data_IF_439952307114
#
_entry.id   IF_439952307114
#
_cell.length_a   1.000
_cell.length_b   1.000
_cell.length_c   1.000
_cell.angle_alpha   90.00
_cell.angle_beta   90.00
_cell.angle_gamma   90.00
#
_symmetry.space_group_name_H-M   'P 1'
#
loop_
_entity.id
_entity.type
_entity.pdbx_description
1 polymer ?
#
# COMPACT_ATOMS: atom_id res chain seq x y z
N UNK A 1 16.43 -5.68 18.00
CA UNK A 1 15.55 -6.32 19.27
C UNK A 1 14.46 -5.02 19.26
N UNK A 2 14.65 -4.52 20.42
CA UNK A 2 13.83 -3.04 20.36
C UNK A 2 13.75 -2.16 19.22
N UNK A 3 14.10 -1.84 18.53
CA UNK A 3 13.91 -1.00 17.07
C UNK A 3 12.69 -1.72 16.56
N UNK A 4 12.58 -2.75 16.10
CA UNK A 4 12.29 -3.78 15.24
C UNK A 4 10.61 -3.83 16.16
N UNK A 5 10.49 -4.17 17.44
CA UNK A 5 9.27 -3.84 18.03
C UNK A 5 8.82 -2.90 17.73
N UNK A 6 9.63 -1.42 17.86
CA UNK A 6 9.03 -0.16 18.06
C UNK A 6 8.68 0.17 16.41
N UNK A 7 9.31 -0.35 15.52
CA UNK A 7 8.67 -0.24 14.43
C UNK A 7 7.26 -1.16 14.17
N UNK A 8 7.03 -2.02 14.98
CA UNK A 8 5.36 -3.23 15.03
C UNK A 8 4.97 -2.25 15.51
N UNK A 9 5.01 -1.82 16.52
CA UNK A 9 3.98 -1.07 17.16
C UNK A 9 3.92 0.99 16.40
N UNK A 10 4.58 1.43 15.79
CA UNK A 10 4.33 2.69 15.21
C UNK A 10 3.80 1.92 13.46
N UNK A 11 4.16 0.93 12.90
CA UNK A 11 3.55 0.27 11.63
C UNK A 11 1.57 -0.16 12.25
N UNK A 12 1.30 -0.49 13.69
CA UNK A 12 0.09 -0.53 13.79
C UNK A 12 -0.97 0.34 13.71
N UNK A 13 0.07 1.13 14.99
CA UNK A 13 -0.97 2.47 15.37
C UNK A 13 -0.69 3.43 13.99
N UNK A 14 0.60 3.25 12.95
CA UNK A 14 -0.25 3.90 11.59
C UNK A 14 -1.72 3.34 10.64
N UNK A 15 -1.30 2.65 10.59
CA UNK A 15 -2.45 1.60 9.95
C UNK A 15 -4.09 1.50 10.70
N UNK A 16 -3.92 1.51 12.07
CA UNK A 16 -5.12 1.83 12.78
C UNK A 16 -5.65 2.53 12.45
N UNK A 17 -4.92 3.72 12.90
CA UNK A 17 -5.32 5.66 12.64
C UNK A 17 -5.64 5.83 11.10
N UNK A 18 -4.83 5.42 10.04
CA UNK A 18 -4.84 5.86 8.50
C UNK A 18 -6.65 4.84 7.85
N UNK A 19 -6.66 3.47 8.50
CA UNK A 19 -7.69 2.86 7.61
C UNK A 19 -9.26 2.75 8.71
N UNK A 20 -8.95 2.83 9.96
CA UNK A 20 -10.05 2.61 10.46
C UNK A 20 -10.25 3.96 11.38
N UNK A 21 -10.22 5.58 11.53
CA UNK A 21 -9.76 6.42 12.20
C UNK A 21 -11.57 6.55 12.80
N UNK A 22 -12.55 6.43 12.18
CA UNK A 22 -13.39 6.81 12.31
C UNK A 22 -14.60 5.90 13.48
N UNK A 23 -14.08 4.10 13.48
CA UNK A 23 -14.02 3.25 14.34
C UNK A 23 -13.81 3.19 15.79
N UNK A 24 -12.70 4.32 16.20
CA UNK A 24 -12.06 4.00 17.21
C UNK A 24 -12.29 5.39 17.97
N UNK A 25 -12.80 6.62 17.46
CA UNK A 25 -13.30 7.63 18.21
C UNK A 25 -14.43 7.99 18.29
N UNK A 26 -15.32 8.37 19.18
CA UNK A 26 -16.72 8.79 18.87
C UNK A 26 -16.71 10.27 19.20
N UNK A 27 -15.63 11.12 18.56
CA UNK A 27 -15.61 12.72 18.74
C UNK A 27 -15.74 13.28 17.39
N UNK A 28 -16.62 13.72 16.81
CA UNK A 28 -16.38 14.52 15.37
C UNK A 28 -15.53 15.24 15.08
N UNK A 29 -14.79 16.03 16.37
CA UNK A 29 -13.64 16.99 15.32
C UNK A 29 -12.07 16.09 16.04
N UNK A 30 -11.81 14.89 16.63
CA UNK A 30 -11.22 13.93 15.73
C UNK A 30 -11.17 13.50 14.83
N UNK A 31 -12.31 13.24 14.68
CA UNK A 31 -12.83 12.62 12.90
C UNK A 31 -12.39 13.29 12.01
N UNK A 32 -12.90 14.69 12.23
CA UNK A 32 -12.20 15.87 11.25
C UNK A 32 -10.80 15.94 11.26
N UNK A 33 -9.96 15.68 11.95
CA UNK A 33 -8.65 16.22 12.35
C UNK A 33 -7.88 14.67 11.79
N UNK A 34 -8.29 13.28 12.32
CA UNK A 34 -7.90 12.83 11.31
C UNK A 34 -8.00 12.74 9.64
N UNK A 35 -9.27 12.79 9.23
CA UNK A 35 -9.90 12.73 8.09
C UNK A 35 -9.05 13.70 7.42
N UNK A 36 -9.06 15.37 7.73
CA UNK A 36 -7.74 15.93 7.58
C UNK A 36 -6.37 15.99 7.26
N UNK A 37 -5.76 14.85 8.25
CA UNK A 37 -4.28 14.68 7.65
C UNK A 37 -4.21 13.20 7.72
N UNK A 38 -5.32 12.37 7.05
CA UNK A 38 -4.93 10.96 6.23
C UNK A 38 -4.50 11.00 5.37
N UNK A 39 -4.04 11.75 4.38
CA UNK A 39 -2.67 11.93 3.21
C UNK A 39 -1.47 11.52 3.63
N UNK A 40 -1.52 12.39 4.85
CA UNK A 40 -0.19 12.60 5.40
C UNK A 40 0.25 11.23 6.34
N UNK A 41 -0.89 10.56 7.20
CA UNK A 41 -0.56 9.36 7.47
C UNK A 41 -0.30 7.84 6.56
N UNK A 42 -0.83 8.42 5.10
CA UNK A 42 -0.41 7.59 3.77
C UNK A 42 0.84 7.52 3.97
N UNK A 43 1.60 9.02 3.68
CA UNK A 43 2.85 9.62 3.80
C UNK A 43 4.00 8.78 4.10
N UNK A 44 3.53 9.01 5.11
CA UNK A 44 4.25 7.97 6.43
C UNK A 44 4.64 6.69 6.48
N UNK A 45 3.43 6.00 6.16
CA UNK A 45 3.33 4.98 5.82
C UNK A 45 4.09 4.39 4.71
N UNK A 46 3.98 5.33 3.70
CA UNK A 46 4.45 4.82 2.73
C UNK A 46 6.27 4.91 2.71
N UNK A 47 6.65 5.86 3.49
CA UNK A 47 7.96 6.03 3.61
C UNK A 47 7.98 4.76 4.56
N UNK A 48 7.48 4.54 5.69
CA UNK A 48 8.45 3.11 6.55
C UNK A 48 7.72 2.09 5.71
N UNK A 49 6.83 1.78 4.73
CA UNK A 49 6.88 0.79 3.94
C UNK A 49 8.29 0.40 2.86
N UNK A 50 9.13 1.89 2.25
CA UNK A 50 10.20 1.41 1.29
C UNK A 50 11.33 1.12 2.47
N UNK A 51 11.23 1.14 3.89
CA UNK A 51 12.61 1.48 4.83
C UNK A 51 12.53 0.27 5.93
N UNK A 52 11.29 -0.32 6.13
CA UNK A 52 10.99 -1.31 7.15
C UNK A 52 11.84 -2.43 6.53
N UNK A 53 12.56 -3.13 6.96
CA UNK A 53 13.66 -4.38 6.71
C UNK A 53 12.70 -5.85 6.95
N UNK A 54 11.49 -5.49 7.61
CA UNK A 54 10.72 -6.84 7.35
C UNK A 54 9.10 -6.76 6.26
N UNK A 55 9.07 -8.41 5.94
CA UNK A 55 8.03 -8.33 4.88
C UNK A 55 6.93 -8.02 5.31
N UNK A 56 6.23 -6.60 6.34
CA UNK A 56 4.90 -6.66 7.20
C UNK A 56 4.05 -7.45 6.85
N UNK A 57 3.68 -7.73 5.42
CA UNK A 57 2.40 -8.09 4.66
C UNK A 57 2.34 -9.58 4.77
N UNK A 58 3.82 -10.22 4.77
CA UNK A 58 3.73 -11.61 4.41
C UNK A 58 4.51 -11.98 5.61
N UNK A 59 3.47 -12.13 6.84
CA UNK A 59 4.63 -12.81 7.99
C UNK A 59 5.36 -14.44 7.83
N UNK A 60 4.77 -14.79 6.96
CA UNK A 60 5.15 -16.51 7.23
C UNK A 60 6.53 -16.20 6.93
N UNK A 61 7.21 -15.11 5.93
CA UNK A 61 8.23 -15.35 5.79
C UNK A 61 9.57 -14.29 6.59
N UNK A 62 9.13 -14.05 7.57
CA UNK A 62 9.71 -13.35 8.60
C UNK A 62 10.77 -14.53 9.01
N UNK A 63 10.20 -15.55 9.44
CA UNK A 63 11.70 -16.33 9.96
C UNK A 63 12.91 -17.02 9.28
N UNK A 64 12.48 -16.46 7.63
CA UNK A 64 13.34 -16.53 7.01
C UNK A 64 14.76 -15.40 6.79
N UNK A 65 13.89 -13.88 6.91
CA UNK A 65 14.52 -12.48 7.10
C UNK A 65 15.44 -12.51 7.79
N UNK A 66 17.01 -12.64 7.86
CA UNK A 66 18.10 -11.95 8.48
C UNK A 66 18.13 -11.02 9.79
N UNK A 67 17.57 -10.30 9.21
CA UNK A 67 16.98 -8.96 10.31
C UNK A 67 16.05 -9.38 10.94
N UNK A 68 15.28 -10.08 10.42
CA UNK A 68 14.22 -10.78 11.68
C UNK A 68 14.23 -11.35 13.23
N UNK A 69 14.28 -10.79 14.16
CA UNK A 69 14.51 -11.12 15.75
C UNK A 69 13.83 -11.84 16.01
N UNK A 70 13.41 -13.13 16.83
CA UNK A 70 12.20 -14.02 17.45
C UNK A 70 11.82 -12.62 18.27
N UNK A 71 11.19 -11.61 17.84
CA UNK A 71 10.73 -11.18 18.64
C UNK A 71 9.59 -11.81 19.43
N UNK A 72 8.60 -12.25 19.50
CA UNK A 72 7.53 -12.80 19.66
C UNK A 72 8.42 -13.56 21.09
N UNK A 73 9.29 -14.04 21.36
CA UNK A 73 10.24 -14.67 22.11
C UNK A 73 10.59 -14.17 22.83
N UNK A 74 10.75 -12.84 23.03
CA UNK A 74 12.10 -12.02 23.49
C UNK A 74 11.19 -11.75 25.04
N UNK A 75 9.60 -11.50 25.32
CA UNK A 75 8.88 -10.75 25.97
C UNK A 75 7.40 -11.05 26.33
N UNK A 76 6.39 -11.13 26.98
CA UNK A 76 4.82 -11.30 27.00
C UNK A 76 4.30 -10.25 26.27
N UNK A 77 4.75 -9.15 26.24
CA UNK A 77 4.36 -7.75 25.97
C UNK A 77 4.93 -8.06 24.16
N UNK A 78 6.07 -8.11 24.35
CA UNK A 78 6.20 -8.28 22.56
C UNK A 78 5.71 -9.34 22.22
N UNK A 79 5.19 -10.57 22.26
CA UNK A 79 3.80 -11.43 22.09
C UNK A 79 2.62 -10.67 21.83
N UNK A 80 2.30 -9.87 22.95
CA UNK A 80 1.18 -9.01 22.61
C UNK A 80 0.86 -8.32 21.45
N UNK A 81 2.04 -7.48 21.09
CA UNK A 81 2.22 -6.41 19.92
C UNK A 81 2.00 -7.74 18.20
N UNK A 82 2.86 -8.70 18.73
CA UNK A 82 2.82 -9.29 17.30
C UNK A 82 1.57 -9.57 17.12
N UNK A 83 0.99 -10.45 18.42
CA UNK A 83 -0.78 -10.21 18.10
C UNK A 83 -1.26 -9.32 17.71
N UNK A 84 -1.35 -8.34 17.93
CA UNK A 84 -2.38 -7.31 17.83
C UNK A 84 -2.18 -6.47 16.58
N UNK A 85 -0.39 -6.82 15.83
CA UNK A 85 -0.21 -6.52 14.36
C UNK A 85 -0.70 -7.60 13.40
N UNK A 86 -0.93 -8.68 13.74
CA UNK A 86 -1.28 -10.49 12.91
C UNK A 86 -2.92 -9.76 12.65
N UNK A 87 -3.48 -9.00 13.86
CA UNK A 87 -4.92 -9.16 13.72
C UNK A 87 -4.95 -8.26 12.92
N UNK A 88 -4.58 -7.14 12.88
CA UNK A 88 -4.44 -5.48 12.45
C UNK A 88 -4.13 -5.21 11.10
N UNK A 89 -3.21 -5.98 10.66
CA UNK A 89 -2.39 -5.91 9.51
C UNK A 89 -2.47 -6.92 8.63
N UNK A 90 -3.14 -6.65 7.52
CA UNK A 90 -3.34 -7.55 6.30
C UNK A 90 -2.65 -8.18 5.61
N UNK A 91 -2.85 -9.47 5.09
CA UNK A 91 -1.50 -9.60 4.28
C UNK A 91 -1.89 -9.39 2.62
N UNK A 92 -0.85 -9.39 2.06
CA UNK A 92 -0.56 -8.55 0.73
C UNK A 92 -1.74 -9.11 -0.17
N UNK A 93 -1.75 -9.96 -0.12
CA UNK A 93 -2.86 -10.28 -1.20
C UNK A 93 -4.15 -9.35 -0.69
N UNK A 94 -4.53 -9.56 0.30
CA UNK A 94 -5.99 -8.72 0.82
C UNK A 94 -6.15 -7.02 0.36
N UNK A 95 -4.66 -6.53 1.05
CA UNK A 95 -4.28 -4.85 0.36
C UNK A 95 -4.62 -4.83 -0.88
N UNK A 96 -3.80 -5.87 -1.72
CA UNK A 96 -4.10 -5.38 -3.41
C UNK A 96 -5.64 -6.14 -4.24
N UNK A 97 -6.45 -7.18 -3.03
CA UNK A 97 -7.67 -7.01 -3.62
C UNK A 97 -8.94 -6.08 -2.95
N UNK A 98 -8.32 -5.22 -2.41
CA UNK A 98 -8.57 -3.93 -1.56
C UNK A 98 -8.52 -3.34 -2.28
N UNK A 99 -7.45 -2.49 -3.28
CA UNK A 99 -7.45 -1.37 -3.87
C UNK A 99 -8.25 -2.31 -5.53
N UNK A 100 -8.16 -3.46 -5.29
CA UNK A 100 -8.85 -3.77 -7.14
C UNK A 100 -10.21 -3.71 -6.69
N UNK A 101 -11.07 -4.18 -6.07
CA UNK A 101 -12.32 -4.04 -5.73
C UNK A 101 -12.50 -2.23 -5.45
N UNK A 102 -12.26 -1.69 -4.90
CA UNK A 102 -11.77 -0.44 -4.92
C UNK A 102 -12.23 0.38 -6.25
N UNK A 103 -11.02 -0.02 -7.16
CA UNK A 103 -11.01 0.62 -8.56
C UNK A 103 -12.38 0.18 -9.18
N UNK A 104 -12.69 -1.36 -9.26
CA UNK A 104 -13.64 -1.94 -9.93
C UNK A 104 -15.57 -1.71 -9.85
N UNK A 105 -15.33 -1.26 -8.15
CA UNK A 105 -16.62 -1.05 -7.80
C UNK A 105 -17.35 0.54 -8.33
N UNK A 106 -18.07 0.67 -8.24
CA UNK A 106 -18.92 1.86 -8.41
C UNK A 106 -18.66 3.17 -7.75
N UNK A 107 -18.03 2.84 -6.92
CA UNK A 107 -17.83 3.51 -5.24
C UNK A 107 -17.08 4.88 -5.54
N UNK A 108 -17.17 6.22 -5.11
CA UNK A 108 -16.50 6.96 -5.16
C UNK A 108 -15.46 7.37 -4.22
N UNK A 109 -14.69 8.33 -4.04
CA UNK A 109 -13.29 8.31 -3.51
C UNK A 109 -13.97 8.46 -2.08
N UNK A 110 -15.26 9.29 -1.50
CA UNK A 110 -15.47 9.33 -0.35
C UNK A 110 -16.11 8.44 0.10
N UNK A 111 -16.41 7.15 -0.55
CA UNK A 111 -16.65 5.71 0.09
C UNK A 111 -16.03 5.25 0.76
N UNK A 112 -14.73 5.41 0.68
CA UNK A 112 -13.29 4.66 1.26
C UNK A 112 -11.73 5.59 0.69
N UNK A 113 -11.68 6.62 1.34
CA UNK A 113 -10.98 7.31 1.16
C UNK A 113 -9.27 6.84 1.63
N UNK A 114 -9.88 6.11 2.32
CA UNK A 114 -8.45 5.63 3.04
C UNK A 114 -8.11 4.41 1.93
N UNK A 115 -8.12 3.59 1.43
CA UNK A 115 -7.84 2.61 0.34
C UNK A 115 -6.79 3.75 -0.89
N UNK A 116 -6.99 5.02 -1.34
CA UNK A 116 -6.78 5.89 -2.07
C UNK A 116 -5.72 6.54 -1.27
N UNK A 117 -5.69 7.14 -0.09
CA UNK A 117 -4.44 8.04 0.81
C UNK A 117 -3.82 7.63 1.61
N UNK A 118 -4.42 6.02 2.32
CA UNK A 118 -3.30 5.73 2.90
C UNK A 118 -2.60 3.72 2.45
N UNK A 119 -3.82 3.30 2.01
CA UNK A 119 -3.25 1.72 1.06
C UNK A 119 -2.57 1.87 0.16
N UNK A 120 -3.29 2.37 -1.11
CA UNK A 120 -2.21 2.39 -2.10
C UNK A 120 -1.18 3.28 -1.94
N UNK A 121 -0.62 4.39 -1.66
CA UNK A 121 0.54 5.09 -1.31
C UNK A 121 1.69 3.84 -0.62
N UNK A 122 1.18 2.96 0.69
CA UNK A 122 1.72 2.36 1.12
C UNK A 122 2.03 1.13 0.13
N UNK A 123 1.16 0.28 -0.81
CA UNK A 123 1.30 -0.81 -1.88
C UNK A 123 2.40 -0.59 -2.62
N UNK A 124 1.86 1.12 -3.05
CA UNK A 124 3.12 1.45 -4.46
C UNK A 124 4.61 1.32 -3.81
N UNK A 125 5.01 2.06 -2.37
CA UNK A 125 6.09 1.47 -1.55
C UNK A 125 6.70 0.70 -1.46
N UNK A 126 5.90 -0.46 -1.02
CA UNK A 126 6.29 -1.89 -0.64
C UNK A 126 7.18 -2.30 -1.86
N UNK A 127 5.84 -2.72 -2.74
CA UNK A 127 5.93 -3.95 -3.78
C UNK A 127 7.45 -3.35 -4.78
N UNK A 128 7.92 -2.03 -5.16
CA UNK A 128 9.07 -2.09 -5.55
C UNK A 128 10.74 -2.38 -4.49
N UNK A 129 9.98 -2.11 -3.35
CA UNK A 129 11.29 -2.30 -2.48
C UNK A 129 11.42 -4.05 -2.29
N UNK A 130 10.41 -4.73 -1.83
CA UNK A 130 10.70 -6.07 -1.95
C UNK A 130 10.78 -7.13 -3.14
N UNK A 131 10.35 -6.48 -3.82
CA UNK A 131 10.45 -7.20 -5.42
C UNK A 131 12.16 -6.40 -5.72
N UNK A 132 12.78 -6.04 -5.25
CA UNK A 132 14.58 -5.89 -5.49
C UNK A 132 15.07 -6.66 -4.95
N UNK A 133 14.84 -7.82 -3.99
CA UNK A 133 15.17 -9.23 -3.29
C UNK A 133 13.93 -10.20 -2.94
N UNK A 134 13.39 -10.17 -3.98
CA UNK A 134 12.50 -11.40 -4.27
C UNK A 134 12.92 -11.99 -5.41
N UNK A 135 11.82 -13.23 -5.77
CA UNK A 135 12.16 -14.40 -6.46
C UNK A 135 12.67 -14.37 -7.96
N UNK A 136 12.30 -13.10 -8.22
CA UNK A 136 12.33 -13.37 -9.73
C UNK A 136 13.72 -12.37 -10.35
N UNK A 137 14.59 -11.48 -9.09
CA UNK A 137 15.55 -10.95 -9.27
C UNK A 137 16.70 -12.11 -8.72
N UNK A 138 16.72 -12.54 -7.94
CA UNK A 138 17.24 -13.60 -7.45
C UNK A 138 17.08 -14.81 -7.70
N UNK A 139 17.02 -15.54 -8.65
CA UNK A 139 16.66 -16.19 -9.46
C UNK A 139 17.99 -17.53 -8.93
N UNK A 140 19.11 -17.36 -8.57
CA UNK A 140 20.04 -18.15 -8.06
C UNK A 140 20.46 -18.23 -6.78
N UNK A 141 19.60 -17.68 -6.06
CA UNK A 141 20.22 -17.24 -4.36
C UNK A 141 19.33 -19.21 -3.90
N UNK A 142 20.56 -18.99 -3.22
CA UNK A 142 19.99 -20.60 -2.19
C UNK A 142 19.60 -19.88 -0.88
N UNK A 143 19.33 -18.62 -0.64
CA UNK A 143 19.12 -17.83 0.66
C UNK A 143 17.83 -18.39 0.93
N UNK A 144 17.26 -18.17 1.97
CA UNK A 144 15.87 -18.64 2.14
C UNK A 144 14.87 -17.18 1.65
N UNK A 145 13.95 -17.82 0.74
CA UNK A 145 13.08 -16.85 0.84
C UNK A 145 12.27 -15.53 1.54
N UNK A 146 12.27 -14.43 1.26
CA UNK A 146 11.67 -13.51 2.47
C UNK A 146 10.40 -12.71 1.71
N UNK A 147 10.44 -12.73 0.65
CA UNK A 147 8.87 -12.22 -0.18
C UNK A 147 8.29 -13.12 -1.60
N UNK A 148 7.45 -13.22 -1.42
CA UNK A 148 6.63 -13.69 -2.34
C UNK A 148 6.53 -12.41 -3.50
N UNK A 149 6.96 -11.24 -3.09
CA UNK A 149 6.71 -10.06 -4.53
C UNK A 149 6.99 -10.53 -5.34
N UNK A 150 6.42 -9.97 -6.71
CA UNK A 150 6.46 -10.03 -8.16
C UNK A 150 5.96 -8.92 -9.15
N UNK A 151 6.66 -8.80 -10.43
CA UNK A 151 5.98 -7.66 -11.10
C UNK A 151 4.61 -7.59 -11.05
N UNK A 152 3.86 -9.06 -11.02
CA UNK A 152 2.53 -9.20 -11.44
C UNK A 152 1.38 -8.35 -10.48
N UNK A 153 2.37 -8.78 -9.20
CA UNK A 153 1.44 -7.54 -8.08
C UNK A 153 1.89 -5.94 -8.35
N UNK A 154 2.61 -5.62 -8.78
CA UNK A 154 3.02 -4.50 -9.34
C UNK A 154 1.91 -4.03 -10.59
N UNK A 155 1.75 -4.63 -11.71
CA UNK A 155 0.65 -4.61 -12.43
C UNK A 155 -0.07 -4.65 -12.26
N UNK A 156 -0.92 -5.73 -11.36
CA UNK A 156 -2.24 -5.67 -10.83
C UNK A 156 -2.39 -4.08 -10.12
N UNK A 157 -1.94 -3.73 -9.31
CA UNK A 157 -1.77 -2.06 -8.62
C UNK A 157 -2.04 -1.15 -9.73
N UNK A 158 -1.50 -0.94 -10.87
CA UNK A 158 -1.17 -0.19 -11.76
C UNK A 158 -2.53 -0.10 -12.52
N UNK A 159 -2.79 -1.74 -12.70
CA UNK A 159 -4.03 -1.67 -13.74
C UNK A 159 -5.15 -1.30 -12.84
N UNK A 160 -5.18 -1.00 -11.59
CA UNK A 160 -6.48 -1.04 -10.09
C UNK A 160 -6.35 0.95 -10.54
N UNK A 161 -4.97 1.58 -10.28
CA UNK A 161 -4.51 2.87 -10.50
C UNK A 161 -5.52 3.75 -12.05
N UNK A 162 -5.24 2.90 -13.41
CA UNK A 162 -5.46 3.60 -14.26
C UNK A 162 -7.31 3.52 -14.67
N UNK A 163 -7.00 2.73 -14.06
CA UNK A 163 -8.98 2.30 -13.78
C UNK A 163 -9.32 3.51 -12.70
N UNK A 164 -9.06 3.88 -11.52
CA UNK A 164 -9.58 4.58 -10.90
C UNK A 164 -9.23 6.22 -11.42
N UNK A 165 -8.18 6.41 -12.16
CA UNK A 165 -8.09 7.44 -12.73
C UNK A 165 -9.18 7.92 -14.02
N UNK A 166 -9.12 6.57 -14.90
CA UNK A 166 -10.03 6.68 -16.19
C UNK A 166 -11.38 6.73 -15.66
N UNK A 167 -12.04 6.31 -14.50
CA UNK A 167 -13.28 6.35 -13.39
C UNK A 167 -13.49 7.94 -13.14
N UNK A 168 -12.49 8.55 -12.74
CA UNK A 168 -12.99 9.67 -11.92
C UNK A 168 -12.42 11.06 -12.93
N UNK A 169 -11.73 10.99 -14.12
CA UNK A 169 -11.30 11.70 -15.17
C UNK A 169 -12.16 13.09 -15.49
N UNK A 170 -13.72 12.93 -15.32
CA UNK A 170 -14.72 14.16 -15.53
C UNK A 170 -14.73 14.74 -14.34
N UNK A 171 -14.34 14.10 -12.94
CA UNK A 171 -14.33 15.16 -11.47
C UNK A 171 -13.39 16.30 -11.83
N UNK A 172 -14.46 17.61 -11.49
CA UNK A 172 -13.81 19.01 -11.93
C UNK A 172 -13.00 19.09 -10.17
N UNK A 173 -12.80 18.74 -9.19
CA UNK A 173 -11.65 18.98 -7.77
C UNK A 173 -11.43 17.61 -7.53
N UNK A 174 -10.86 16.79 -7.86
CA UNK A 174 -10.06 15.74 -7.08
C UNK A 174 -8.43 15.79 -6.61
N UNK A 175 -8.36 16.45 -5.64
CA UNK A 175 -6.99 16.49 -4.95
C UNK A 175 -6.13 15.27 -5.23
N UNK A 176 -7.02 14.05 -4.65
CA UNK A 176 -6.25 13.12 -4.45
C UNK A 176 -5.79 11.97 -5.50
N UNK A 177 -5.79 12.75 -6.87
CA UNK A 177 -6.11 11.94 -8.31
C UNK A 177 -4.38 12.78 -8.60
N UNK A 178 -4.16 13.71 -8.41
CA UNK A 178 -2.55 14.27 -7.89
C UNK A 178 -1.79 13.80 -7.55
N UNK A 179 -2.50 13.41 -6.52
CA UNK A 179 -1.04 12.41 -4.98
C UNK A 179 -1.31 10.97 -5.81
N UNK A 180 -1.92 10.12 -6.46
CA UNK A 180 -2.02 9.12 -7.05
C UNK A 180 -1.09 9.22 -8.53
N UNK A 181 -1.12 10.15 -8.92
CA UNK A 181 -0.01 10.34 -9.72
C UNK A 181 1.44 10.14 -9.33
N UNK A 182 1.74 11.05 -8.06
CA UNK A 182 3.35 10.73 -7.51
C UNK A 182 3.61 9.55 -7.05
N UNK A 183 2.70 8.85 -6.24
CA UNK A 183 2.45 7.75 -5.56
C UNK A 183 2.83 6.25 -6.86
N UNK A 184 2.02 6.66 -7.71
CA UNK A 184 2.17 5.62 -8.63
C UNK A 184 3.59 5.58 -9.37
N UNK A 185 4.28 6.70 -9.31
CA UNK A 185 5.32 6.89 -10.31
C UNK A 185 6.68 5.20 -9.61
N UNK A 186 6.75 5.00 -8.46
CA UNK A 186 7.03 3.99 -8.00
C UNK A 186 7.09 2.88 -8.81
N UNK A 187 6.21 2.55 -8.81
CA UNK A 187 5.91 1.18 -9.43
C UNK A 187 5.61 0.74 -11.20
N UNK A 188 5.91 2.22 -12.16
CA UNK A 188 5.36 2.58 -13.32
C UNK A 188 7.00 1.79 -13.66
N UNK A 189 8.13 2.31 -12.90
CA UNK A 189 9.25 2.13 -13.29
C UNK A 189 9.62 0.83 -13.68
N UNK A 190 8.96 -0.56 -13.06
CA UNK A 190 9.10 -1.85 -12.40
C UNK A 190 8.33 -2.39 -13.13
N UNK A 191 6.96 -2.36 -13.31
CA UNK A 191 5.96 -2.98 -14.19
C UNK A 191 6.19 -2.84 -16.16
N UNK A 192 5.68 -4.10 -16.34
CA UNK A 192 5.69 -4.72 -17.69
C UNK A 192 5.57 -3.73 -18.86
N UNK A 193 5.69 -3.22 -19.70
CA UNK A 193 5.50 -2.28 -20.70
C UNK A 193 4.29 -3.04 -21.33
N UNK A 194 3.90 -4.51 -21.43
CA UNK A 194 2.45 -4.61 -22.10
C UNK A 194 1.31 -4.11 -21.68
N UNK A 195 1.45 -3.39 -20.33
CA UNK A 195 0.35 -3.30 -19.48
C UNK A 195 -0.05 -1.49 -20.13
N UNK A 196 0.63 -0.91 -21.14
CA UNK A 196 1.01 0.69 -21.64
C UNK A 196 -0.50 0.62 -22.89
N UNK A 197 -0.42 -0.66 -23.21
CA UNK A 197 -1.30 -0.73 -24.59
C UNK A 197 -3.01 -0.82 -24.24
N UNK A 198 -3.17 -1.59 -23.21
CA UNK A 198 -4.67 -2.01 -22.79
C UNK A 198 -5.22 -0.59 -21.44
N UNK A 199 -4.25 -0.05 -20.89
CA UNK A 199 -4.77 0.59 -19.65
C UNK A 199 -4.31 2.37 -20.19
N UNK A 200 -3.37 2.75 -20.65
CA UNK A 200 -2.67 4.05 -21.02
C UNK A 200 -3.54 4.63 -22.48
N UNK A 201 -3.21 3.61 -23.34
CA UNK A 201 -3.98 3.98 -24.52
C UNK A 201 -5.68 4.77 -24.70
N UNK A 202 -6.74 3.87 -23.58
CA UNK A 202 -7.80 4.68 -23.32
C UNK A 202 -7.86 5.79 -22.52
N UNK A 203 -7.04 5.81 -21.58
CA UNK A 203 -6.72 6.96 -20.29
C UNK A 203 -5.96 7.88 -21.78
N UNK A 204 -5.19 8.30 -22.99
CA UNK A 204 -4.23 9.20 -22.77
C UNK A 204 -5.38 9.41 -24.38
N UNK A 205 -6.28 8.62 -25.05
CA UNK A 205 -7.48 9.28 -25.65
C UNK A 205 -8.73 10.16 -25.13
N UNK A 206 -8.71 9.09 -23.92
CA UNK A 206 -10.14 10.28 -23.31
C UNK A 206 -9.10 11.75 -23.43
N UNK A 207 -7.97 11.89 -22.51
CA UNK A 207 -7.26 13.41 -22.35
C UNK A 207 -6.90 14.02 -23.74
N UNK A 208 -6.80 13.68 -24.70
CA UNK A 208 -6.59 14.05 -25.55
C UNK A 208 -8.10 14.70 -26.51
N UNK A 209 -8.70 14.46 -26.40
CA UNK A 209 -9.97 14.75 -26.25
C UNK A 209 -10.49 15.81 -25.91
N UNK A 210 -10.55 15.95 -24.37
CA UNK A 210 -10.74 17.06 -23.11
C UNK A 210 -9.72 18.02 -23.37
N UNK A 211 -8.24 17.92 -23.98
CA UNK A 211 -7.48 18.98 -24.42
C UNK A 211 -7.51 19.63 -25.81
N UNK A 212 -8.60 18.89 -26.75
CA UNK A 212 -8.85 19.94 -27.86
C UNK A 212 -10.69 20.32 -27.73
N UNK A 213 -10.92 20.37 -26.77
CA UNK A 213 -12.50 21.28 -26.69
C UNK A 213 -12.39 22.32 -25.82
#
# INVERSE_FOLDING_TARGET
NEIQLAGYKILNALWLIGTQGTKFVDRDWITEELNRHRPLLGDCLSSFASCFPIAFFEPEFNGNNKHASNISQLSPEANDVMTNVARTIPHLTKVITEIEEHAESKATYEDAPFVVEVILPCVCSYLPFWWSVGPQKNKQSTEPKVTNVTVEHMNSVLGSVLKLVHNNIDANEAPWMKRIAVYTQAIILNSSTTLLEPYLLPVSERLKIKCED
#
